data_IF_440169378773
#
_entry.id   IF_440169378773
#
_cell.length_a   1.000
_cell.length_b   1.000
_cell.length_c   1.000
_cell.angle_alpha   90.00
_cell.angle_beta   90.00
_cell.angle_gamma   90.00
#
_symmetry.space_group_name_H-M   'P 1'
#
loop_
_entity.id
_entity.type
_entity.pdbx_description
1 polymer ?
#
# COMPACT_ATOMS: atom_id res chain seq x y z
N UNK A 1 10.35 -24.32 -32.62
CA UNK A 1 9.92 -23.05 -32.51
C UNK A 1 9.70 -22.63 -30.91
N UNK A 2 10.74 -21.53 -30.66
CA UNK A 2 10.63 -21.11 -29.23
C UNK A 2 8.97 -21.13 -28.32
N UNK A 3 8.76 -21.45 -27.43
CA UNK A 3 7.85 -21.46 -27.34
C UNK A 3 7.49 -19.89 -26.62
N UNK A 4 5.99 -19.78 -26.89
CA UNK A 4 5.75 -17.71 -26.96
C UNK A 4 6.07 -17.28 -25.62
N UNK A 5 6.85 -16.20 -25.30
CA UNK A 5 6.63 -16.13 -24.00
C UNK A 5 5.86 -15.53 -23.37
N UNK A 6 5.11 -15.36 -22.32
CA UNK A 6 4.40 -14.54 -21.21
C UNK A 6 3.60 -13.21 -21.55
N UNK A 7 4.63 -12.51 -22.17
CA UNK A 7 4.13 -11.13 -22.90
C UNK A 7 3.49 -10.87 -24.41
N UNK A 8 3.73 -12.58 -25.14
CA UNK A 8 3.44 -12.26 -26.49
C UNK A 8 1.98 -13.32 -26.54
N UNK A 9 1.86 -13.63 -25.57
CA UNK A 9 -0.16 -13.80 -25.88
C UNK A 9 -0.97 -12.80 -25.60
N UNK A 10 -1.92 -13.21 -26.02
CA UNK A 10 -3.49 -12.37 -25.53
C UNK A 10 -3.84 -12.96 -24.22
N UNK A 11 -4.43 -11.93 -24.00
CA UNK A 11 -5.20 -11.36 -22.56
C UNK A 11 -6.23 -13.30 -22.32
N UNK A 12 -6.86 -13.64 -23.34
CA UNK A 12 -7.28 -15.20 -22.61
C UNK A 12 -6.21 -16.40 -22.40
N UNK A 13 -4.92 -16.34 -23.29
CA UNK A 13 -3.94 -17.27 -23.50
C UNK A 13 -3.12 -17.05 -22.14
N UNK A 14 -2.96 -15.85 -21.84
CA UNK A 14 -2.05 -14.98 -20.68
C UNK A 14 -2.95 -15.58 -19.15
N UNK A 15 -4.45 -15.86 -18.78
CA UNK A 15 -5.05 -16.15 -18.20
C UNK A 15 -4.66 -18.42 -18.23
N UNK A 16 -5.39 -18.77 -19.07
CA UNK A 16 -5.00 -19.97 -19.45
C UNK A 16 -3.58 -20.41 -19.26
N UNK A 17 -2.62 -19.78 -19.17
CA UNK A 17 -1.41 -20.15 -18.69
C UNK A 17 -0.98 -19.86 -17.53
N UNK A 18 -1.72 -19.11 -16.50
CA UNK A 18 -1.48 -19.05 -15.07
C UNK A 18 -2.75 -19.59 -14.54
N UNK A 19 -3.73 -20.35 -15.00
CA UNK A 19 -4.67 -21.16 -14.24
C UNK A 19 -3.57 -22.50 -14.97
N UNK A 20 -3.48 -22.90 -15.80
CA UNK A 20 -1.97 -24.43 -16.10
C UNK A 20 -0.61 -24.31 -15.14
N UNK A 21 -0.09 -23.06 -15.09
CA UNK A 21 0.90 -23.53 -13.81
C UNK A 21 0.67 -23.19 -12.76
N UNK A 22 -0.18 -22.76 -12.45
CA UNK A 22 -1.37 -22.36 -10.86
C UNK A 22 -2.46 -23.21 -10.81
N UNK A 23 -2.39 -24.27 -11.00
CA UNK A 23 -3.37 -25.59 -10.93
C UNK A 23 -4.25 -25.54 -9.70
N UNK A 24 -3.09 -25.59 -8.71
CA UNK A 24 -3.56 -25.70 -7.13
C UNK A 24 -3.63 -24.69 -6.40
N UNK A 25 -4.03 -23.43 -7.40
CA UNK A 25 -4.50 -22.44 -6.61
C UNK A 25 -6.23 -21.72 -7.42
N UNK A 26 -6.38 -22.76 -8.21
CA UNK A 26 -8.26 -22.59 -8.56
C UNK A 26 -7.75 -21.36 -9.81
N UNK A 27 -9.07 -20.80 -10.34
CA UNK A 27 -9.32 -20.41 -11.55
C UNK A 27 -9.29 -18.92 -11.54
N UNK A 28 -9.16 -18.42 -12.42
CA UNK A 28 -8.92 -16.83 -12.57
C UNK A 28 -10.23 -16.23 -12.54
N UNK A 29 -11.10 -15.64 -11.67
CA UNK A 29 -11.99 -15.41 -11.71
C UNK A 29 -12.11 -13.68 -11.97
N UNK A 30 -10.96 -12.69 -11.81
CA UNK A 30 -11.11 -11.10 -12.65
C UNK A 30 -9.37 -10.84 -12.55
N UNK A 31 -9.37 -9.54 -13.15
CA UNK A 31 -7.83 -9.60 -13.73
C UNK A 31 -8.31 -7.69 -13.73
N UNK A 32 -7.23 -7.56 -12.81
CA UNK A 32 -7.67 -6.10 -12.75
C UNK A 32 -5.60 -5.29 -13.18
N UNK A 33 -5.92 -4.47 -14.07
CA UNK A 33 -5.13 -3.75 -14.65
C UNK A 33 -4.36 -2.39 -14.07
N UNK A 34 -3.12 -2.66 -13.59
CA UNK A 34 -2.22 -1.35 -13.25
C UNK A 34 -1.59 -1.01 -13.59
N UNK A 35 -0.81 -0.22 -13.38
CA UNK A 35 0.56 0.97 -13.59
C UNK A 35 1.52 -0.03 -13.89
N UNK A 36 2.08 -0.85 -12.90
CA UNK A 36 3.19 -1.35 -12.83
C UNK A 36 3.21 -3.27 -12.72
N UNK A 37 1.68 -3.66 -13.07
CA UNK A 37 1.54 -4.34 -13.25
C UNK A 37 0.16 -5.09 -14.01
N UNK A 38 -0.17 -6.10 -14.16
CA UNK A 38 -1.30 -6.97 -13.82
C UNK A 38 -1.84 -8.16 -12.38
N UNK A 39 -2.90 -7.92 -12.08
CA UNK A 39 -3.15 -8.64 -10.97
C UNK A 39 -4.70 -9.51 -11.38
N UNK A 40 -4.03 -11.01 -11.32
CA UNK A 40 -4.58 -11.85 -11.69
C UNK A 40 -5.69 -12.83 -10.22
N UNK A 41 -6.75 -12.45 -9.87
CA UNK A 41 -7.44 -12.73 -8.89
C UNK A 41 -7.90 -14.80 -9.27
N UNK A 42 -7.37 -15.29 -8.28
CA UNK A 42 -7.52 -16.81 -8.06
C UNK A 42 -8.65 -17.06 -7.50
N UNK A 43 -9.77 -18.29 -7.76
CA UNK A 43 -10.69 -18.54 -6.96
C UNK A 43 -10.06 -20.12 -6.22
N UNK A 44 -9.59 -20.15 -5.14
CA UNK A 44 -8.97 -21.52 -4.68
C UNK A 44 -10.36 -22.02 -4.06
N UNK A 45 -11.07 -21.63 -3.85
CA UNK A 45 -12.15 -22.52 -3.68
C UNK A 45 -12.87 -22.54 -2.19
N UNK A 46 -14.14 -22.40 -1.80
CA UNK A 46 -14.95 -22.23 -0.55
C UNK A 46 -14.63 -23.05 0.84
N UNK A 47 -13.83 -24.05 0.76
CA UNK A 47 -12.95 -24.87 1.57
C UNK A 47 -11.57 -24.49 1.73
N UNK A 48 -10.79 -23.24 1.13
CA UNK A 48 -9.87 -22.82 0.96
C UNK A 48 -9.68 -21.28 1.84
N UNK A 49 -8.74 -20.78 2.89
CA UNK A 49 -8.31 -19.97 3.31
C UNK A 49 -6.92 -19.10 2.85
N UNK A 50 -6.82 -18.21 2.82
CA UNK A 50 -7.79 -17.10 1.94
C UNK A 50 -8.87 -17.78 0.85
N UNK A 51 -9.54 -17.59 0.35
CA UNK A 51 -10.36 -18.00 -0.83
C UNK A 51 -10.03 -17.48 -2.27
N UNK A 52 -9.59 -16.67 -1.87
CA UNK A 52 -8.81 -15.63 -3.27
C UNK A 52 -7.56 -15.69 -2.84
N UNK A 53 -7.06 -15.64 -4.20
CA UNK A 53 -5.13 -15.18 -3.88
C UNK A 53 -4.97 -14.29 -5.45
N UNK A 54 -3.95 -13.77 -5.19
CA UNK A 54 -3.44 -12.73 -6.44
C UNK A 54 -2.17 -13.58 -7.01
N UNK A 55 -2.17 -13.19 -8.64
CA UNK A 55 -1.05 -13.53 -9.02
C UNK A 55 -0.72 -11.80 -9.85
N UNK A 56 0.18 -11.21 -9.24
CA UNK A 56 1.13 -10.17 -9.72
C UNK A 56 1.71 -10.42 -10.76
N UNK A 57 1.49 -9.86 -11.84
CA UNK A 57 2.82 -10.08 -13.19
C UNK A 57 3.18 -8.80 -13.75
N UNK A 58 4.51 -8.43 -13.80
CA UNK A 58 4.95 -7.17 -14.55
C UNK A 58 4.12 -6.87 -15.88
N UNK A 59 3.75 -5.78 -16.05
CA UNK A 59 3.16 -5.42 -17.26
C UNK A 59 4.69 -5.01 -18.26
N UNK A 60 3.94 -5.23 -19.51
CA UNK A 60 5.39 -4.95 -20.82
C UNK A 60 4.78 -3.46 -21.02
N UNK A 61 5.88 -2.42 -20.37
CA UNK A 61 5.74 -1.10 -21.21
C UNK A 61 6.13 -0.96 -22.81
N UNK A 62 5.69 0.10 -24.04
CA UNK A 62 5.94 0.10 -25.04
C UNK A 62 7.21 0.36 -25.38
N UNK A 63 8.10 0.76 -24.21
CA UNK A 63 9.31 1.26 -24.48
C UNK A 63 10.71 0.33 -24.01
N UNK A 64 10.38 -0.06 -22.78
CA UNK A 64 11.28 -1.08 -21.71
C UNK A 64 11.60 -2.15 -22.36
N UNK A 65 12.59 -2.97 -22.17
CA UNK A 65 12.87 -4.88 -22.57
C UNK A 65 12.15 -5.18 -21.57
N UNK A 66 11.90 -6.46 -22.04
CA UNK A 66 11.24 -7.55 -21.16
C UNK A 66 12.20 -7.93 -19.41
N UNK A 67 13.73 -7.56 -20.37
CA UNK A 67 14.85 -7.81 -19.19
C UNK A 67 14.24 -6.94 -17.73
N UNK A 68 14.28 -5.61 -18.30
CA UNK A 68 14.17 -4.50 -17.41
C UNK A 68 12.84 -4.55 -16.72
N UNK A 69 11.85 -4.67 -17.75
CA UNK A 69 10.56 -4.87 -16.65
C UNK A 69 10.72 -6.14 -15.47
N UNK A 70 11.31 -7.04 -16.25
CA UNK A 70 11.48 -8.38 -15.04
C UNK A 70 12.25 -7.85 -13.84
N UNK A 71 13.48 -7.34 -14.24
CA UNK A 71 14.13 -6.73 -13.17
C UNK A 71 13.90 -5.64 -12.31
N UNK A 72 12.81 -4.93 -12.64
CA UNK A 72 11.99 -3.66 -11.70
C UNK A 72 11.62 -4.53 -10.69
N UNK A 73 10.85 -5.49 -11.39
CA UNK A 73 9.58 -6.39 -10.52
C UNK A 73 10.42 -6.81 -9.42
N UNK A 74 11.71 -7.95 -9.67
CA UNK A 74 12.43 -8.33 -8.70
C UNK A 74 12.60 -7.08 -7.41
N UNK A 75 13.48 -5.81 -8.38
CA UNK A 75 14.03 -4.81 -7.48
C UNK A 75 12.81 -4.21 -6.21
N UNK A 76 11.41 -4.61 -6.72
CA UNK A 76 10.55 -4.20 -5.31
C UNK A 76 9.89 -5.12 -5.11
N UNK A 77 9.97 -6.95 -5.38
CA UNK A 77 10.04 -7.69 -4.52
C UNK A 77 10.57 -7.68 -3.12
N UNK A 78 11.73 -7.27 -3.40
CA UNK A 78 13.72 -7.41 -2.52
C UNK A 78 12.92 -6.56 -1.07
N UNK A 79 12.18 -5.43 -1.39
CA UNK A 79 12.03 -3.86 -0.34
C UNK A 79 11.20 -4.95 0.23
N UNK A 80 9.87 -5.70 -0.44
CA UNK A 80 8.38 -5.94 0.21
C UNK A 80 8.96 -7.25 0.93
N UNK A 81 10.02 -7.98 0.57
CA UNK A 81 10.29 -9.23 1.28
C UNK A 81 11.14 -9.32 2.62
N UNK A 82 11.80 -8.07 2.18
CA UNK A 82 12.62 -7.41 3.66
C UNK A 82 11.98 -6.71 4.59
N UNK A 83 10.54 -6.51 4.36
CA UNK A 83 9.97 -5.65 5.50
C UNK A 83 8.76 -6.78 5.30
N UNK A 84 8.79 -8.14 5.24
CA UNK A 84 7.56 -9.28 5.22
C UNK A 84 7.50 -9.81 6.63
N UNK A 85 8.43 -9.55 7.96
CA UNK A 85 8.34 -9.94 9.20
C UNK A 85 7.09 -9.42 10.06
N UNK A 86 6.46 -8.05 9.35
CA UNK A 86 5.44 -7.26 9.97
C UNK A 86 4.07 -7.79 9.42
N UNK A 87 3.26 -8.26 10.47
CA UNK A 87 1.57 -8.52 10.25
C UNK A 87 1.15 -7.12 9.52
N UNK A 88 1.00 -6.51 9.98
CA UNK A 88 0.88 -4.75 8.88
C UNK A 88 1.39 -4.46 7.93
N UNK A 89 2.38 -5.48 7.17
CA UNK A 89 3.04 -5.35 5.97
C UNK A 89 2.60 -6.20 4.75
N UNK A 90 1.80 -5.79 3.74
CA UNK A 90 1.63 -7.02 2.38
C UNK A 90 3.04 -7.26 1.76
N UNK A 91 2.64 -8.89 2.04
CA UNK A 91 4.06 -9.31 0.96
C UNK A 91 3.47 -10.76 0.38
N UNK A 92 3.99 -11.13 -1.22
CA UNK A 92 4.18 -12.15 -1.48
C UNK A 92 4.53 -13.71 -0.91
N UNK A 93 3.76 -14.26 -0.92
CA UNK A 93 3.79 -15.66 -0.22
C UNK A 93 4.51 -16.93 -0.71
N UNK A 94 4.58 -16.35 -2.33
CA UNK A 94 5.01 -17.50 -2.86
C UNK A 94 5.58 -17.21 -4.51
N UNK A 95 6.57 -17.15 -5.18
CA UNK A 95 6.75 -16.90 -6.19
C UNK A 95 7.31 -17.87 -7.53
N UNK A 96 6.84 -17.67 -8.80
CA UNK A 96 6.51 -18.31 -10.08
C UNK A 96 7.07 -18.03 -11.05
N UNK A 97 8.07 -19.14 -12.43
CA UNK A 97 7.74 -18.67 -13.39
C UNK A 97 6.84 -19.21 -14.50
N UNK A 98 6.17 -18.16 -14.94
CA UNK A 98 5.42 -18.69 -15.97
C UNK A 98 5.61 -18.07 -17.39
N UNK A 99 6.07 -19.09 -18.36
CA UNK A 99 6.83 -18.69 -19.87
C UNK A 99 7.36 -17.41 -19.95
N UNK A 100 8.73 -17.45 -18.94
CA UNK A 100 9.09 -16.51 -18.53
C UNK A 100 9.10 -15.52 -18.04
N UNK A 101 8.00 -15.11 -17.84
CA UNK A 101 7.38 -14.49 -16.62
C UNK A 101 7.70 -14.32 -15.22
N UNK A 102 8.36 -13.34 -14.61
CA UNK A 102 7.82 -13.23 -13.13
C UNK A 102 6.90 -13.25 -12.51
N UNK A 103 6.19 -14.26 -11.79
CA UNK A 103 4.62 -14.18 -11.03
C UNK A 103 4.89 -14.39 -9.14
N UNK A 104 4.57 -13.23 -8.63
CA UNK A 104 4.32 -13.17 -7.71
C UNK A 104 2.88 -13.47 -6.63
N UNK A 105 2.80 -14.34 -5.94
CA UNK A 105 1.77 -14.49 -5.09
C UNK A 105 1.40 -13.75 -3.80
N UNK A 106 0.26 -13.44 -3.72
CA UNK A 106 -0.32 -12.58 -2.72
C UNK A 106 -1.52 -13.27 -2.30
N UNK A 107 -1.87 -12.74 -1.29
CA UNK A 107 -3.06 -13.29 -0.13
C UNK A 107 -4.04 -11.78 -0.82
N UNK A 108 -5.18 -12.15 -0.92
CA UNK A 108 -5.78 -10.99 -1.24
C UNK A 108 -6.66 -10.75 -0.13
N UNK A 109 -7.08 -9.41 0.19
CA UNK A 109 -8.25 -9.04 1.03
C UNK A 109 -8.75 -7.85 0.67
N UNK A 110 -10.36 -8.29 1.51
CA UNK A 110 -11.58 -8.35 0.98
C UNK A 110 -11.49 -6.47 0.68
N UNK A 111 -10.85 -5.68 0.47
CA UNK A 111 -10.65 -4.62 -0.10
C UNK A 111 -9.37 -3.40 0.25
N UNK A 112 -9.10 -2.36 -0.09
CA UNK A 112 -8.13 -1.39 0.36
C UNK A 112 -9.04 -0.22 0.72
N UNK A 113 -8.33 1.07 2.01
CA UNK A 113 -8.72 1.68 2.11
C UNK A 113 -9.60 2.51 1.66
N UNK A 114 -10.13 2.94 0.55
CA UNK A 114 -11.08 3.40 -0.20
C UNK A 114 -12.16 2.68 0.12
N UNK A 115 -12.65 1.60 0.18
CA UNK A 115 -13.64 0.81 0.43
C UNK A 115 -14.02 1.33 2.19
N UNK A 116 -13.35 2.16 2.77
CA UNK A 116 -13.46 2.55 4.12
C UNK A 116 -13.77 3.82 4.26
N UNK A 117 -13.85 4.59 3.13
CA UNK A 117 -13.94 6.07 3.28
C UNK A 117 -15.16 6.26 3.92
N UNK A 118 -16.45 5.74 3.82
CA UNK A 118 -17.68 6.29 4.23
C UNK A 118 -18.43 5.04 5.26
N UNK A 119 -18.71 6.09 5.65
CA UNK A 119 -19.94 5.32 6.86
C UNK A 119 -19.57 4.00 8.28
N UNK A 120 -17.72 4.92 8.58
CA UNK A 120 -17.04 4.47 9.31
C UNK A 120 -16.88 5.30 10.82
N UNK A 121 -16.85 4.92 11.56
CA UNK A 121 -16.69 5.74 13.24
C UNK A 121 -15.41 6.22 12.82
N UNK A 122 -14.76 7.81 13.92
CA UNK A 122 -13.87 8.51 14.12
C UNK A 122 -12.94 7.16 14.47
N UNK A 123 -13.17 6.25 15.49
CA UNK A 123 -12.19 5.31 16.06
C UNK A 123 -11.59 4.07 15.14
N UNK A 124 -12.75 4.06 13.80
CA UNK A 124 -11.64 3.12 12.84
C UNK A 124 -10.98 3.82 11.86
N UNK A 125 -11.40 5.15 11.44
CA UNK A 125 -10.49 5.37 10.89
C UNK A 125 -9.54 6.20 11.64
N UNK A 126 -9.27 6.76 12.58
CA UNK A 126 -8.20 6.63 13.32
C UNK A 126 -6.95 5.09 13.74
N UNK A 127 -7.87 4.16 14.05
CA UNK A 127 -6.87 3.10 14.13
C UNK A 127 -6.25 2.45 13.02
N UNK A 128 -6.65 3.16 11.76
CA UNK A 128 -6.35 2.44 10.49
C UNK A 128 -5.01 2.81 10.19
N UNK A 129 -5.28 4.63 10.61
CA UNK A 129 -3.64 5.80 10.57
C UNK A 129 -3.13 4.67 11.74
N UNK A 130 -3.18 4.60 12.46
CA UNK A 130 -2.19 4.10 13.98
C UNK A 130 -1.92 2.60 13.98
N UNK A 131 -2.19 1.76 12.63
CA UNK A 131 -1.55 0.29 12.41
C UNK A 131 -0.99 0.75 10.70
N UNK A 132 -0.89 1.53 10.52
CA UNK A 132 -0.44 2.39 8.94
C UNK A 132 1.00 2.67 9.72
N UNK A 133 1.04 3.17 10.13
CA UNK A 133 2.54 3.94 11.39
C UNK A 133 3.24 2.83 12.24
N UNK A 134 2.61 2.04 12.89
CA UNK A 134 3.38 1.09 13.25
C UNK A 134 4.00 -0.32 11.97
N UNK A 135 3.67 -0.13 10.76
CA UNK A 135 3.64 -1.19 10.11
C UNK A 135 4.73 -0.67 8.93
N UNK A 136 5.12 1.17 9.02
CA UNK A 136 6.24 1.91 7.94
C UNK A 136 7.40 1.68 9.50
N UNK A 137 7.31 2.33 10.91
CA UNK A 137 7.83 2.26 11.83
C UNK A 137 8.54 0.80 11.52
N UNK A 138 8.32 0.33 11.48
CA UNK A 138 9.09 -1.13 11.29
C UNK A 138 9.75 -1.23 9.89
N UNK A 139 9.56 -0.59 8.44
CA UNK A 139 9.83 -0.95 7.81
C UNK A 139 11.17 -0.09 7.58
N UNK A 140 10.80 1.16 8.27
CA UNK A 140 11.83 2.17 8.25
C UNK A 140 13.02 2.00 9.44
N UNK A 141 13.33 0.71 10.50
CA UNK A 141 14.11 0.08 10.90
C UNK A 141 14.86 -1.13 10.49
N UNK A 142 14.19 -1.30 9.04
CA UNK A 142 14.68 -2.24 8.26
C UNK A 142 15.20 -1.65 6.85
N UNK A 143 15.61 -0.06 6.80
CA UNK A 143 16.02 0.84 5.79
C UNK A 143 15.29 1.00 4.83
N UNK A 144 13.94 1.45 4.96
CA UNK A 144 12.81 2.08 4.35
C UNK A 144 13.45 3.73 4.76
N UNK A 145 13.96 4.75 3.88
CA UNK A 145 13.60 5.91 3.99
C UNK A 145 12.36 6.79 3.84
N UNK A 146 11.94 6.52 2.76
CA UNK A 146 10.15 6.70 2.21
C UNK A 146 9.68 5.56 1.73
N UNK A 147 7.87 5.55 1.83
CA UNK A 147 7.33 4.61 0.40
C UNK A 147 7.10 5.42 -0.39
N UNK A 148 6.60 6.75 -0.98
CA UNK A 148 6.93 7.34 -1.77
C UNK A 148 5.80 7.41 -2.22
N UNK A 149 4.55 6.33 -2.31
CA UNK A 149 3.40 6.23 -3.03
C UNK A 149 2.47 5.65 -1.91
N UNK A 150 1.99 6.37 -0.94
CA UNK A 150 1.16 5.97 0.13
C UNK A 150 -0.35 6.89 -0.57
N UNK A 151 -1.27 5.82 -0.73
CA UNK A 151 -2.37 6.29 -0.85
C UNK A 151 -3.47 5.20 -0.53
N UNK A 152 -4.94 5.76 -0.61
CA UNK A 152 -5.89 4.60 -0.42
C UNK A 152 -5.58 3.36 -0.98
N UNK A 153 -5.48 3.03 -2.41
CA UNK A 153 -5.24 2.18 -3.08
C UNK A 153 -4.36 0.72 -2.79
N UNK A 154 -2.92 1.68 -1.84
CA UNK A 154 -2.13 0.96 -1.39
C UNK A 154 -1.91 0.47 0.05
N UNK A 155 -2.76 0.72 0.47
CA UNK A 155 -3.30 0.15 2.12
C UNK A 155 -4.94 -0.97 2.01
N UNK A 156 -4.24 -1.71 2.25
CA UNK A 156 -5.44 -3.15 2.70
C UNK A 156 -5.68 -3.31 3.33
N UNK A 157 -7.24 -3.71 3.85
CA UNK A 157 -7.85 -3.75 5.02
C UNK A 157 -8.24 -4.82 5.21
N UNK A 158 -7.81 -5.74 6.48
CA UNK A 158 -7.98 -6.77 6.72
C UNK A 158 -9.05 -6.83 8.07
N UNK A 159 -10.86 -7.22 8.30
CA UNK A 159 -11.63 -7.50 8.95
C UNK A 159 -11.11 -8.38 9.96
N UNK A 160 -10.61 -8.27 11.38
CA UNK A 160 -10.31 -9.29 12.08
C UNK A 160 -11.37 -9.91 12.89
N UNK A 161 -12.58 -9.62 13.05
CA UNK A 161 -13.74 -9.65 13.40
C UNK A 161 -14.71 -10.57 12.52
N UNK A 162 -14.68 -10.75 11.44
CA UNK A 162 -14.90 -12.00 9.87
C UNK A 162 -14.35 -13.17 10.75
N UNK A 163 -14.80 -13.74 11.37
CA UNK A 163 -14.46 -15.21 11.48
C UNK A 163 -14.49 -15.59 13.08
N UNK A 164 -14.91 -14.49 14.02
CA UNK A 164 -14.22 -14.48 15.41
C UNK A 164 -15.61 -13.29 16.24
N UNK A 165 -16.57 -14.22 16.72
CA UNK A 165 -18.20 -13.73 17.36
C UNK A 165 -17.22 -13.41 18.79
N UNK A 166 -16.00 -13.82 19.17
CA UNK A 166 -15.83 -13.70 20.95
C UNK A 166 -15.22 -12.00 21.15
N UNK A 167 -15.15 -11.37 20.02
CA UNK A 167 -13.97 -10.02 20.02
C UNK A 167 -15.32 -8.88 20.75
N UNK A 168 -14.86 -8.02 21.38
CA UNK A 168 -15.56 -6.87 22.06
C UNK A 168 -16.34 -6.26 21.04
N UNK A 169 -17.19 -5.97 20.90
CA UNK A 169 -17.55 -4.57 20.17
C UNK A 169 -17.17 -2.79 19.58
N UNK A 170 -16.00 -3.38 19.17
CA UNK A 170 -14.85 -2.10 19.67
C UNK A 170 -14.58 -1.97 17.65
N UNK A 171 -14.58 -0.82 17.43
CA UNK A 171 -14.63 0.30 15.94
C UNK A 171 -12.94 0.02 15.39
N UNK A 172 -12.00 -1.27 15.98
CA UNK A 172 -10.59 -1.29 15.90
C UNK A 172 -10.20 -2.31 14.74
N UNK A 173 -11.00 -3.41 14.57
CA UNK A 173 -10.72 -4.47 14.09
C UNK A 173 -10.35 -4.50 12.72
N UNK A 174 -10.81 -3.61 12.02
CA UNK A 174 -10.20 -2.57 10.95
C UNK A 174 -8.66 -2.90 10.73
N UNK A 175 -8.01 -3.89 10.51
CA UNK A 175 -6.62 -3.51 10.41
C UNK A 175 -5.60 -3.58 9.24
N UNK A 176 -5.37 -2.03 9.00
CA UNK A 176 -4.59 -2.14 7.91
C UNK A 176 -3.30 -2.65 7.49
N UNK A 177 -3.27 -3.12 6.13
CA UNK A 177 -1.49 -3.53 6.09
C UNK A 177 -1.04 -2.52 4.83
N UNK A 178 0.08 -2.01 5.07
CA UNK A 178 0.79 -1.29 3.79
C UNK A 178 1.18 -2.51 2.48
N UNK A 179 1.18 -1.98 1.75
CA UNK A 179 1.46 -2.74 0.43
C UNK A 179 1.82 -1.90 -0.82
N UNK A 180 2.44 -2.56 -2.22
CA UNK A 180 2.70 -1.62 -2.97
C UNK A 180 4.47 -0.86 -3.19
N UNK A 181 5.22 -2.10 -2.79
CA UNK A 181 6.49 -0.96 -2.26
C UNK A 181 7.56 -0.66 -3.73
N UNK A 182 6.25 -0.91 -5.00
CA UNK A 182 7.26 -0.30 -6.17
C UNK A 182 8.42 1.23 -6.12
N UNK A 183 7.91 2.17 -5.85
CA UNK A 183 8.63 3.64 -5.60
C UNK A 183 9.07 3.68 -4.44
N UNK A 184 9.48 2.38 -3.29
CA UNK A 184 10.23 2.68 -2.18
C UNK A 184 11.17 2.58 -2.50
N UNK A 185 11.67 4.05 -1.91
CA UNK A 185 13.59 4.36 -1.84
C UNK A 185 13.91 5.06 -3.12
N UNK A 186 12.57 4.97 -4.66
CA UNK A 186 12.86 5.10 -5.59
C UNK A 186 13.93 6.32 -5.81
N UNK A 187 13.87 7.35 -5.23
CA UNK A 187 14.91 8.32 -5.16
C UNK A 187 16.22 8.35 -4.79
N UNK A 188 16.52 6.79 -3.97
CA UNK A 188 17.50 6.49 -3.94
C UNK A 188 18.63 5.71 -4.73
N UNK A 189 17.43 4.53 -5.10
CA UNK A 189 18.18 3.64 -6.28
C UNK A 189 18.65 4.32 -7.73
N UNK A 190 17.38 5.73 -7.94
CA UNK A 190 17.51 6.32 -9.06
C UNK A 190 17.59 7.53 -9.36
N UNK A 191 18.92 8.91 -8.59
CA UNK A 191 18.45 10.21 -8.74
C UNK A 191 17.84 10.69 -9.76
N UNK A 192 16.24 11.50 -8.82
CA UNK A 192 15.45 12.04 -10.01
C UNK A 192 14.07 11.28 -9.50
N UNK A 193 14.19 10.62 -9.20
CA UNK A 193 13.01 9.43 -9.59
C UNK A 193 11.98 9.93 -8.13
N UNK A 194 11.02 11.00 -8.48
CA UNK A 194 10.10 11.59 -7.32
C UNK A 194 8.63 11.08 -7.88
N UNK A 195 8.72 10.12 -8.57
CA UNK A 195 6.99 9.81 -8.93
C UNK A 195 6.16 9.50 -7.86
N UNK A 196 5.08 9.33 -8.12
CA UNK A 196 3.86 9.70 -6.79
C UNK A 196 2.34 9.64 -7.32
N UNK A 197 1.82 9.02 -6.84
CA UNK A 197 0.32 9.75 -6.86
C UNK A 197 -0.31 11.10 -6.15
N UNK A 198 0.13 11.78 -7.32
CA UNK A 198 0.17 13.64 -7.12
C UNK A 198 -0.53 14.15 -5.97
N UNK A 199 -2.01 13.34 -4.92
CA UNK A 199 -2.54 14.35 -4.37
C UNK A 199 -2.02 13.59 -3.47
N UNK A 200 -0.96 12.62 -3.09
CA UNK A 200 -0.86 12.31 -1.84
C UNK A 200 1.14 12.85 -1.79
N UNK A 201 1.60 13.54 -2.55
CA UNK A 201 2.81 13.70 -2.94
C UNK A 201 3.03 15.15 -1.57
N UNK A 202 3.99 14.83 -0.90
CA UNK A 202 4.77 15.59 -0.16
C UNK A 202 5.62 16.94 -0.55
N UNK A 203 5.67 17.99 -0.03
CA UNK A 203 6.36 19.30 -0.99
C UNK A 203 7.43 18.93 -1.53
N UNK A 204 8.60 17.97 -0.62
CA UNK A 204 9.62 17.61 -0.63
C UNK A 204 9.86 16.97 -2.27
N UNK A 205 8.93 16.04 -2.40
CA UNK A 205 8.84 15.09 -3.53
C UNK A 205 8.95 16.26 -5.16
N UNK A 206 7.95 17.17 -4.87
CA UNK A 206 7.81 18.01 -5.76
C UNK A 206 9.14 18.76 -5.91
N UNK A 207 10.03 19.07 -4.92
CA UNK A 207 10.98 20.04 -5.05
C UNK A 207 12.57 19.10 -5.61
N UNK A 208 11.89 17.71 -5.45
CA UNK A 208 13.37 16.50 -5.86
C UNK A 208 14.41 17.20 -4.59
N UNK A 209 13.50 17.36 -3.50
CA UNK A 209 14.43 17.31 -2.08
C UNK A 209 14.85 16.36 -1.60
N UNK A 210 15.57 16.03 -0.20
CA UNK A 210 15.72 14.98 0.43
C UNK A 210 14.29 14.37 1.14
N UNK A 211 14.00 12.71 0.78
CA UNK A 211 13.09 11.91 1.73
C UNK A 211 13.38 11.80 2.97
N UNK A 212 12.37 11.33 3.76
CA UNK A 212 12.41 10.91 5.62
C UNK A 212 11.01 10.28 5.64
N UNK A 213 10.86 9.67 6.33
CA UNK A 213 9.49 9.14 7.12
C UNK A 213 8.43 10.73 7.00
N UNK A 214 9.25 11.68 7.17
CA UNK A 214 8.39 13.03 7.16
C UNK A 214 7.28 12.99 5.95
N UNK A 215 7.86 12.14 5.01
CA UNK A 215 7.12 12.46 4.17
C UNK A 215 5.92 11.43 3.44
N UNK A 216 5.93 10.07 3.86
CA UNK A 216 4.95 9.38 4.48
C UNK A 216 3.80 10.18 4.95
N UNK A 217 4.29 10.55 7.02
CA UNK A 217 3.34 11.45 7.39
C UNK A 217 2.57 12.32 6.86
N UNK A 218 3.45 13.55 5.86
CA UNK A 218 2.61 14.31 5.18
C UNK A 218 1.25 13.58 3.69
N UNK A 219 1.67 12.12 3.84
CA UNK A 219 0.59 11.21 2.67
C UNK A 219 -0.33 10.92 3.93
N UNK A 220 -0.08 10.31 4.98
CA UNK A 220 -0.85 9.44 5.60
C UNK A 220 -1.91 10.91 6.50
N UNK A 221 -1.65 12.12 6.62
CA UNK A 221 -1.96 13.00 6.88
C UNK A 221 -3.12 13.74 5.90
N UNK A 222 -3.25 13.78 4.32
CA UNK A 222 -3.84 13.63 2.88
C UNK A 222 -4.72 12.62 2.92
N UNK A 223 -4.61 11.48 3.36
CA UNK A 223 -5.20 9.87 3.40
C UNK A 223 -6.33 9.93 4.71
N UNK A 224 -5.90 10.64 6.36
CA UNK A 224 -6.70 10.95 7.48
C UNK A 224 -8.04 11.82 7.17
N UNK A 225 -7.44 12.96 6.61
CA UNK A 225 -8.36 13.94 5.85
C UNK A 225 -9.06 13.34 4.97
N UNK A 226 -8.92 12.52 4.34
CA UNK A 226 -10.04 12.05 3.07
C UNK A 226 -11.00 11.19 3.90
N UNK A 227 -10.16 9.82 5.32
CA UNK A 227 -11.05 9.26 5.95
C UNK A 227 -12.00 10.35 6.63
N UNK A 228 -11.56 11.07 7.47
CA UNK A 228 -12.57 11.90 8.81
C UNK A 228 -13.62 12.92 7.58
N UNK A 229 -13.42 13.12 6.22
CA UNK A 229 -14.22 13.76 5.11
C UNK A 229 -15.03 12.78 4.16
N UNK A 230 -15.29 11.69 4.55
CA UNK A 230 -15.80 10.43 3.88
C UNK A 230 -15.24 10.94 2.36
N UNK A 231 -14.03 11.01 1.82
CA UNK A 231 -13.00 11.42 0.29
C UNK A 231 -12.84 12.42 -0.28
N UNK A 232 -13.47 13.99 0.68
CA UNK A 232 -12.39 14.99 0.18
C UNK A 232 -11.10 14.97 0.65
N UNK A 233 -10.32 15.15 -0.40
CA UNK A 233 -9.26 15.99 -0.47
C UNK A 233 -8.81 16.74 0.18
N UNK A 234 -7.93 17.33 1.31
CA UNK A 234 -7.40 18.55 1.98
C UNK A 234 -7.77 19.87 0.98
N UNK A 235 -7.71 19.55 -0.67
CA UNK A 235 -7.73 20.85 -1.80
C UNK A 235 -9.41 20.93 -1.82
N UNK A 236 -10.16 20.51 -1.19
CA UNK A 236 -11.82 20.65 -1.71
C UNK A 236 -12.33 20.04 -2.67
N UNK A 237 -11.78 18.64 -3.26
CA UNK A 237 -12.16 18.17 -4.32
C UNK A 237 -11.97 16.49 -3.83
N UNK A 238 -12.79 15.50 -4.64
CA UNK A 238 -12.73 14.37 -4.11
C UNK A 238 -11.93 13.60 -5.02
N UNK A 239 -10.85 13.06 -4.24
CA UNK A 239 -9.83 11.96 -5.78
C UNK A 239 -10.37 11.78 -6.55
N UNK A 240 -11.47 10.49 -6.53
CA UNK A 240 -12.09 9.98 -7.34
C UNK A 240 -12.91 10.76 -8.30
N UNK A 241 -13.16 11.92 -8.25
CA UNK A 241 -13.71 13.05 -9.14
C UNK A 241 -12.28 14.07 -10.36
N UNK A 242 -11.23 13.46 -9.70
CA UNK A 242 -10.11 14.62 -9.84
C UNK A 242 -9.30 13.69 -10.87
N UNK A 243 -8.93 12.60 -10.26
CA UNK A 243 -8.08 11.58 -10.33
C UNK A 243 -8.15 10.50 -11.34
N UNK A 244 -8.00 10.27 -12.32
CA UNK A 244 -8.70 9.42 -13.70
C UNK A 244 -8.53 7.73 -13.31
N UNK A 245 -9.88 7.08 -12.98
CA UNK A 245 -9.74 5.77 -13.54
C UNK A 245 -9.28 6.14 -14.67
N UNK A 246 -7.84 4.84 -14.69
CA UNK A 246 -7.49 4.12 -15.96
C UNK A 246 -8.82 4.16 -17.46
N UNK A 247 -8.66 5.37 -18.20
CA UNK A 247 -9.20 5.38 -19.26
C UNK A 247 -8.61 4.06 -20.83
N UNK A 248 -9.06 3.04 -20.59
CA UNK A 248 -8.74 1.94 -21.99
C UNK A 248 -8.27 2.73 -23.10
N UNK A 249 -6.91 2.77 -23.46
CA UNK A 249 -6.04 2.74 -24.72
C UNK A 249 -5.38 4.47 -24.26
N UNK A 250 -5.80 4.65 -23.66
CA UNK A 250 -4.98 6.76 -23.58
C UNK A 250 -3.55 6.18 -22.06
N UNK A 251 -2.83 7.03 -22.39
CA UNK A 251 -1.58 6.74 -21.52
C UNK A 251 -2.13 7.71 -20.05
N UNK A 252 -2.33 7.53 -18.92
CA UNK A 252 -2.33 7.83 -17.40
C UNK A 252 -1.70 9.17 -17.71
N UNK A 253 -2.00 10.43 -18.40
CA UNK A 253 -1.32 11.47 -18.43
C UNK A 253 -2.37 12.21 -17.29
N UNK A 254 -1.57 12.25 -16.46
CA UNK A 254 -1.87 13.23 -15.05
C UNK A 254 -2.58 14.45 -15.74
N UNK A 255 -3.85 14.88 -15.58
CA UNK A 255 -4.47 15.57 -15.58
C UNK A 255 -4.62 16.90 -14.80
N UNK A 256 -3.90 16.74 -14.03
CA UNK A 256 -3.97 18.08 -12.77
C UNK A 256 -2.81 18.47 -11.92
N UNK A 257 -1.48 17.74 -12.13
CA UNK A 257 -0.60 18.66 -11.87
C UNK A 257 -0.51 19.77 -10.76
N UNK A 258 -0.84 21.00 -11.76
CA UNK A 258 -1.17 22.33 -11.45
C UNK A 258 -1.55 22.41 -10.57
N UNK A 259 -2.54 22.29 -10.13
CA UNK A 259 -3.96 22.42 -9.01
C UNK A 259 -3.27 21.79 -7.69
N UNK A 260 -2.44 20.55 -7.82
CA UNK A 260 -2.01 20.21 -6.74
C UNK A 260 -0.80 20.96 -6.07
N UNK A 261 0.44 21.61 -6.72
CA UNK A 261 1.11 22.22 -6.65
C UNK A 261 0.66 23.66 -6.56
N UNK A 262 -0.37 24.21 -6.63
CA UNK A 262 -1.19 25.35 -6.22
C UNK A 262 -1.59 25.28 -5.02
N UNK A 263 -2.09 24.00 -4.77
CA UNK A 263 -2.54 23.89 -3.12
C UNK A 263 -1.20 23.99 -2.42
N UNK A 264 -0.58 23.19 -2.35
CA UNK A 264 0.90 22.85 -1.69
C UNK A 264 1.39 24.96 -1.74
N UNK A 265 1.77 25.16 -2.67
CA UNK A 265 2.18 27.04 -2.76
C UNK A 265 1.13 27.65 -1.79
N UNK A 266 0.01 27.38 -1.45
CA UNK A 266 -0.74 28.39 -0.62
C UNK A 266 -0.83 27.43 0.86
N UNK A 267 0.65 26.95 1.24
CA UNK A 267 0.67 26.46 2.24
C UNK A 267 -0.36 25.20 2.52
N UNK A 268 -0.71 24.46 1.67
CA UNK A 268 -1.91 23.35 1.64
C UNK A 268 -3.46 23.33 3.05
N UNK A 269 -3.79 24.33 2.71
CA UNK A 269 -5.08 25.14 3.32
C UNK A 269 -6.49 23.64 3.39
N UNK A 270 -7.13 23.42 4.35
CA UNK A 270 -7.82 22.60 4.74
C UNK A 270 -8.98 23.22 3.92
N UNK A 271 -9.87 22.94 2.77
CA UNK A 271 -10.78 23.65 1.96
C UNK A 271 -11.81 22.81 1.71
N UNK A 272 -12.05 21.41 1.94
CA UNK A 272 -12.94 20.45 1.99
C UNK A 272 -14.28 20.98 2.58
N UNK A 273 -15.18 21.13 2.00
CA UNK A 273 -17.09 21.67 2.79
C UNK A 273 -17.38 20.68 3.95
N UNK A 274 -16.67 20.28 4.66
CA UNK A 274 -16.91 19.14 5.62
C UNK A 274 -16.49 19.39 7.35
N UNK A 275 -16.88 20.01 7.87
CA UNK A 275 -16.22 20.64 9.49
C UNK A 275 -16.12 19.10 9.74
N UNK A 276 -14.72 19.33 10.73
CA UNK A 276 -13.84 18.25 11.38
C UNK A 276 -13.65 18.70 12.80
N UNK A 277 -13.67 17.79 13.67
CA UNK A 277 -13.39 18.32 15.26
C UNK A 277 -11.92 18.80 15.16
N UNK A 278 -11.97 20.02 16.20
CA UNK A 278 -10.54 20.68 16.27
C UNK A 278 -9.80 19.62 16.80
N UNK A 279 -10.01 18.85 17.43
CA UNK A 279 -8.14 17.87 17.61
C UNK A 279 -8.01 17.19 16.03
N UNK A 280 -9.15 16.84 15.36
CA UNK A 280 -8.53 16.32 14.09
C UNK A 280 -7.93 17.52 13.26
N UNK A 281 -8.60 18.40 13.03
CA UNK A 281 -8.51 19.35 12.42
C UNK A 281 -6.72 19.98 12.71
N UNK A 282 -5.99 19.59 13.91
CA UNK A 282 -5.22 20.36 14.66
C UNK A 282 -4.11 19.53 13.89
N UNK A 283 -4.69 18.50 13.96
CA UNK A 283 -3.54 17.11 13.64
C UNK A 283 -3.26 16.48 12.58
N UNK A 284 -3.97 17.27 11.72
CA UNK A 284 -4.03 16.95 10.10
C UNK A 284 -3.21 18.16 9.74
N UNK A 285 -3.35 19.18 10.48
CA UNK A 285 -2.61 20.29 9.64
C UNK A 285 -0.96 20.06 10.12
N UNK A 286 -1.01 19.72 11.04
CA UNK A 286 0.95 19.49 12.03
C UNK A 286 1.31 18.55 10.78
N UNK A 287 0.24 17.42 10.11
CA UNK A 287 0.77 16.82 9.18
C UNK A 287 1.10 17.01 8.15
N UNK A 288 0.43 17.77 7.59
CA UNK A 288 0.29 18.81 6.50
C UNK A 288 1.18 19.72 6.25
N UNK A 289 2.50 20.13 7.01
CA UNK A 289 3.23 21.20 6.96
C UNK A 289 4.05 21.14 5.88
N UNK A 290 4.39 22.36 5.34
CA UNK A 290 5.30 22.77 4.20
C UNK A 290 6.78 22.45 4.35
N UNK A 291 7.37 22.59 5.48
CA UNK A 291 8.34 21.92 6.62
C UNK A 291 8.10 20.55 7.29
N UNK A 292 8.95 19.40 6.65
CA UNK A 292 8.68 18.65 7.14
C UNK A 292 9.38 18.14 8.23
N UNK A 293 10.48 19.42 9.51
CA UNK A 293 10.47 19.56 10.42
C UNK A 293 9.57 19.89 11.17
N UNK A 294 8.63 20.51 11.00
CA UNK A 294 7.59 21.11 11.85
C UNK A 294 6.44 19.86 11.81
N UNK A 295 6.70 18.72 11.19
CA UNK A 295 5.79 17.63 10.97
C UNK A 295 5.84 16.68 12.38
N UNK A 296 5.02 15.86 13.13
CA UNK A 296 5.28 15.11 13.94
C UNK A 296 6.47 13.75 13.37
N UNK A 297 7.20 12.74 13.73
CA UNK A 297 7.70 11.94 13.38
C UNK A 297 6.38 10.50 13.84
N UNK A 298 6.93 9.56 12.89
CA UNK A 298 5.90 8.26 13.00
C UNK A 298 5.46 7.99 13.83
N UNK A 299 6.33 7.26 15.09
CA UNK A 299 6.33 7.62 16.42
C UNK A 299 5.28 8.41 17.43
N UNK A 300 5.48 9.76 16.92
CA UNK A 300 4.79 10.70 17.29
C UNK A 300 3.53 10.85 17.10
N UNK A 301 3.33 10.68 15.75
CA UNK A 301 2.01 10.91 15.25
C UNK A 301 0.92 9.61 15.58
N UNK A 302 1.63 7.96 15.64
CA UNK A 302 0.76 7.11 16.45
C UNK A 302 0.63 7.36 17.71
N UNK A 303 0.75 7.77 18.52
CA UNK A 303 0.83 8.14 20.05
C UNK A 303 0.07 9.44 20.04
N UNK A 304 0.02 10.18 19.17
CA UNK A 304 -1.28 11.62 19.36
C UNK A 304 -2.41 10.91 19.14
N UNK A 305 -2.51 9.87 17.54
CA UNK A 305 -3.72 9.04 17.09
C UNK A 305 -4.45 8.32 18.18
N UNK A 306 -3.36 7.62 19.20
CA UNK A 306 -3.88 6.70 20.48
C UNK A 306 -4.49 7.70 21.42
N UNK A 307 -3.69 8.93 21.67
CA UNK A 307 -5.03 9.96 22.48
C UNK A 307 -5.62 10.43 22.21
N UNK A 308 -6.13 10.43 20.86
CA UNK A 308 -7.33 11.31 20.28
C UNK A 308 -8.41 9.41 20.28
N UNK A 309 -8.15 8.47 20.18
CA UNK A 309 -9.06 7.22 20.40
C UNK A 309 -8.73 7.28 22.07
N UNK A 310 -8.32 7.66 22.77
CA UNK A 310 -8.54 6.93 24.31
C UNK A 310 -9.54 8.45 24.63
N UNK A 311 -9.33 9.90 23.97
CA UNK A 311 -10.42 10.81 24.25
C UNK A 311 -12.08 10.52 23.99
N UNK A 312 -12.25 9.48 22.80
CA UNK A 312 -13.30 9.43 22.63
C UNK A 312 -13.53 7.68 23.00
N UNK A 313 -12.97 6.60 23.26
CA UNK A 313 -13.21 5.35 24.23
C UNK A 313 -12.15 4.97 24.70
N UNK A 314 -11.72 4.87 26.01
CA UNK A 314 -10.43 4.36 26.84
C UNK A 314 -10.52 2.60 26.21
N UNK A 315 -11.74 1.92 26.24
CA UNK A 315 -11.28 0.77 26.17
C UNK A 315 -11.10 0.37 24.73
N UNK A 316 -11.11 1.21 23.48
CA UNK A 316 -10.54 1.12 22.08
C UNK A 316 -9.34 1.07 22.02
N UNK A 317 -8.78 2.16 22.98
CA UNK A 317 -7.11 2.79 23.48
C UNK A 317 -6.78 1.62 23.65
N UNK A 318 -6.85 1.04 24.74
CA UNK A 318 -6.40 -0.36 25.28
C UNK A 318 -5.89 -1.44 24.26
N UNK A 319 -7.13 -1.68 24.17
CA UNK A 319 -7.02 -3.16 23.02
C UNK A 319 -6.16 -2.62 21.60
N UNK A 320 -6.23 -1.49 21.01
CA UNK A 320 -5.58 -1.17 20.25
C UNK A 320 -4.55 -1.09 20.38
N UNK A 321 -3.86 -0.64 21.46
CA UNK A 321 -2.53 -0.76 21.76
C UNK A 321 -2.04 -2.29 22.34
N UNK A 322 -2.77 -2.59 22.66
CA UNK A 322 -2.75 -4.41 23.02
C UNK A 322 -2.42 -4.78 21.38
N UNK A 323 -2.98 -5.06 20.79
CA UNK A 323 -2.91 -5.39 19.60
C UNK A 323 -1.55 -4.92 18.67
N UNK A 324 -1.68 -3.37 18.39
CA UNK A 324 -0.59 -2.55 17.64
C UNK A 324 0.62 -3.76 18.62
N UNK A 325 0.99 -3.64 19.81
CA UNK A 325 2.51 -3.99 21.00
C UNK A 325 2.85 -5.78 20.05
N UNK A 326 1.16 -6.38 19.79
CA UNK A 326 1.43 -7.81 19.47
C UNK A 326 1.97 -8.10 18.45
N UNK A 327 1.44 -7.29 16.99
CA UNK A 327 2.09 -6.93 15.88
C UNK A 327 3.77 -6.84 16.25
N UNK A 328 3.83 -5.87 16.65
CA UNK A 328 4.87 -5.24 17.01
C UNK A 328 6.15 -6.36 17.12
N UNK A 329 5.58 -7.46 18.53
CA UNK A 329 6.25 -8.38 19.01
C UNK A 329 6.90 -9.56 18.50
N UNK A 330 5.41 -9.85 17.47
CA UNK A 330 5.97 -11.01 16.71
C UNK A 330 6.89 -10.67 15.33
N UNK A 331 6.81 -9.35 15.07
CA UNK A 331 7.41 -9.10 14.09
C UNK A 331 9.27 -9.33 14.27
N UNK A 332 9.69 -10.74 13.63
CA UNK A 332 10.74 -10.65 14.07
C UNK A 332 11.78 -10.24 13.65
N UNK A 333 13.10 -10.01 14.06
CA UNK A 333 14.38 -9.48 13.86
C UNK A 333 14.94 -10.51 12.97
N UNK A 334 14.70 -11.81 12.76
CA UNK A 334 15.29 -13.08 11.91
C UNK A 334 15.28 -12.64 10.48
N UNK A 335 15.96 -13.36 9.67
CA UNK A 335 16.10 -13.22 7.73
C UNK A 335 15.12 -14.05 7.44
N UNK A 336 14.74 -13.87 6.67
CA UNK A 336 13.84 -14.34 5.90
C UNK A 336 13.94 -15.95 5.38
N UNK A 337 15.34 -16.38 5.57
CA UNK A 337 16.08 -17.67 5.83
C UNK A 337 15.18 -18.38 7.31
N UNK A 338 14.98 -17.61 7.84
CA UNK A 338 14.70 -18.22 9.42
C UNK A 338 13.20 -18.64 9.45
N UNK A 339 12.58 -17.67 9.02
CA UNK A 339 10.92 -17.43 9.27
C UNK A 339 10.39 -18.34 7.87
N UNK A 340 11.05 -17.95 6.69
CA UNK A 340 10.30 -18.99 5.85
C UNK A 340 11.24 -19.65 4.81
N UNK A 341 12.08 -20.27 5.24
CA UNK A 341 13.33 -20.96 4.58
C UNK A 341 12.58 -21.51 3.00
N UNK A 342 11.05 -21.88 2.77
CA UNK A 342 10.78 -22.30 1.31
C UNK A 342 10.67 -20.93 0.78
N UNK A 343 10.21 -19.56 1.48
CA UNK A 343 9.75 -18.41 0.13
C UNK A 343 11.55 -17.74 0.42
N UNK A 344 12.72 -17.84 1.18
CA UNK A 344 14.15 -17.72 0.94
C UNK A 344 14.67 -18.36 0.05
N UNK A 345 14.58 -19.89 -0.30
CA UNK A 345 15.13 -20.53 -1.47
C UNK A 345 14.50 -20.17 -2.95
N UNK A 346 13.30 -20.13 -2.76
CA UNK A 346 12.68 -19.96 -3.67
C UNK A 346 13.18 -18.53 -4.50
N UNK A 347 12.89 -17.34 -3.76
CA UNK A 347 13.44 -16.16 -3.67
C UNK A 347 15.15 -15.86 -4.22
N UNK A 348 15.47 -16.55 -3.47
CA UNK A 348 17.08 -16.82 -4.06
C UNK A 348 17.36 -17.39 -5.54
N UNK A 349 16.90 -18.34 -6.13
CA UNK A 349 16.34 -19.09 -7.29
C UNK A 349 15.47 -17.84 -8.24
N UNK A 350 14.71 -17.21 -8.07
CA UNK A 350 14.09 -16.12 -8.60
C UNK A 350 15.13 -14.78 -8.96
N UNK A 351 15.86 -14.65 -8.01
CA UNK A 351 16.61 -13.83 -8.23
C UNK A 351 17.76 -13.67 -9.53
N UNK A 352 18.30 -14.30 -8.95
CA UNK A 352 19.45 -15.24 -10.29
C UNK A 352 18.65 -15.37 -11.64
N UNK A 353 17.32 -15.62 -12.07
CA UNK A 353 16.46 -15.62 -13.17
C UNK A 353 16.34 -14.29 -13.33
N UNK A 354 15.67 -13.74 -12.60
CA UNK A 354 15.23 -12.11 -13.36
C UNK A 354 16.06 -11.33 -12.67
N UNK A 355 16.78 -11.38 -11.62
CA UNK A 355 17.26 -10.26 -11.40
C UNK A 355 18.90 -9.06 -11.80
#
# INVERSE_FOLDING_TARGET
MQPPFFYDLDDDKQELMLEVALGNRGVVVSRLNGMCGDIFIFDQGERVFPRYVCAKVPRKHRTASIEEVNKRFVEELDLQLRFSQHSLVHWCFDLREVLGAPVALFRYWDGDLRNYMAGNSDITKLSLIAYCCSGLMHCYARGLVAHQDLKPANIFVRNFRKGSSELPDLDIYQVALIADFGLANACIKVPAVFEGSRPYMAPEQWNKSQLSEKTDVFALGVILHELMTEGFHPAGVRTEEVWPSAIPGNSTKWTRSESWKKWIARNCPLEAPVELSADVMILIERTLSIDPGSRPGMAELKDLILDLINLRCGQAHLQLEALIKHFDNNASKGSLEDEWPYVANVWQHFQKRFG
#
